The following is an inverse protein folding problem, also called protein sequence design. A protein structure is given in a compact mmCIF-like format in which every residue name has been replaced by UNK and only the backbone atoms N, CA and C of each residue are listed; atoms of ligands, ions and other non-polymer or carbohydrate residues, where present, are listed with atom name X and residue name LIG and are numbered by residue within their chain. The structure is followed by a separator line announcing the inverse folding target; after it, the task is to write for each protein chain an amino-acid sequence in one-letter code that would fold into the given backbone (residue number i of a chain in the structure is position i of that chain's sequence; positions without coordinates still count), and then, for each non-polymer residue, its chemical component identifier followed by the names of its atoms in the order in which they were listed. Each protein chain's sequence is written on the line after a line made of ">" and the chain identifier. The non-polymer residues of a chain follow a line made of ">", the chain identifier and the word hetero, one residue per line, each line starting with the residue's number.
data_IF_843975429229
#
_entry.id   IF_843975429229
#
_cell.length_a   1.000
_cell.length_b   1.000
_cell.length_c   1.000
_cell.angle_alpha   90.00
_cell.angle_beta   90.00
_cell.angle_gamma   90.00
#
_symmetry.space_group_name_H-M   'P 1'
#
loop_
_entity.id
_entity.type
_entity.pdbx_description
1 polymer ?
#
# COMPACT_ATOMS: atom_id res chain seq x y z
N UNK A 1 -47.19 -12.89 -81.04
CA UNK A 1 -47.35 -11.58 -79.97
C UNK A 1 -46.88 -12.15 -78.99
N UNK A 2 -44.78 -11.88 -79.10
CA UNK A 2 -44.53 -11.95 -77.85
C UNK A 2 -44.17 -10.81 -76.70
N UNK A 3 -44.76 -11.17 -75.58
CA UNK A 3 -44.39 -9.85 -74.08
C UNK A 3 -43.15 -10.70 -73.97
N UNK A 4 -42.01 -9.32 -73.25
CA UNK A 4 -41.07 -9.60 -72.45
C UNK A 4 -41.44 -9.46 -70.93
N UNK A 5 -41.48 -9.78 -69.85
CA UNK A 5 -41.20 -9.49 -68.60
C UNK A 5 -39.79 -9.23 -68.33
N UNK A 6 -39.54 -8.09 -68.16
CA UNK A 6 -38.65 -8.01 -67.65
C UNK A 6 -38.41 -8.01 -65.95
N UNK A 7 -38.07 -8.93 -65.12
CA UNK A 7 -37.84 -8.96 -63.79
C UNK A 7 -36.47 -7.92 -63.39
N UNK A 8 -36.72 -7.32 -62.65
CA UNK A 8 -35.99 -6.40 -61.72
C UNK A 8 -35.13 -6.90 -60.60
N UNK A 9 -34.20 -7.40 -60.46
CA UNK A 9 -33.29 -7.84 -59.39
C UNK A 9 -32.74 -6.46 -58.09
N UNK A 10 -33.75 -6.30 -57.28
CA UNK A 10 -33.12 -5.57 -56.76
C UNK A 10 -32.12 -6.07 -55.22
N UNK A 11 -31.15 -5.35 -55.76
CA UNK A 11 -29.57 -6.18 -55.04
C UNK A 11 -29.90 -5.42 -53.32
N UNK A 12 -29.87 -6.11 -52.14
CA UNK A 12 -30.05 -5.53 -51.04
C UNK A 12 -28.56 -5.67 -50.69
N UNK A 13 -27.71 -4.27 -50.14
CA UNK A 13 -26.58 -4.57 -49.62
C UNK A 13 -26.56 -4.61 -48.29
N UNK A 14 -26.42 -5.37 -47.53
CA UNK A 14 -26.52 -4.92 -46.16
C UNK A 14 -25.51 -5.08 -45.78
N UNK A 15 -24.93 -3.36 -45.54
CA UNK A 15 -24.16 -3.20 -44.51
C UNK A 15 -23.82 -3.25 -43.29
N UNK A 16 -23.09 -4.76 -42.80
CA UNK A 16 -22.67 -5.19 -41.77
C UNK A 16 -21.68 -4.10 -41.02
N UNK A 17 -22.23 -3.59 -39.40
CA UNK A 17 -21.42 -2.34 -39.07
C UNK A 17 -20.44 -3.56 -38.23
N UNK A 18 -19.69 -3.42 -38.13
CA UNK A 18 -18.28 -3.78 -37.34
C UNK A 18 -18.41 -2.86 -35.80
N UNK A 19 -19.06 -3.30 -34.94
CA UNK A 19 -18.77 -2.37 -34.23
C UNK A 19 -17.48 -3.28 -33.32
N UNK A 20 -16.02 -1.81 -33.51
CA UNK A 20 -14.71 -2.85 -32.73
C UNK A 20 -15.55 -1.99 -31.14
N UNK A 21 -15.30 -3.33 -30.36
CA UNK A 21 -14.85 -2.53 -29.28
C UNK A 21 -13.91 -2.51 -28.63
N UNK A 22 -13.33 -1.26 -28.74
CA UNK A 22 -12.03 -1.01 -27.71
C UNK A 22 -12.54 -0.71 -26.79
N UNK A 23 -11.92 -2.00 -26.06
CA UNK A 23 -11.65 -2.24 -24.88
C UNK A 23 -10.83 -1.27 -23.62
N UNK A 24 -11.36 -0.35 -23.92
CA UNK A 24 -10.51 0.91 -22.58
C UNK A 24 -9.71 0.18 -21.77
N UNK A 25 -8.41 0.74 -21.54
CA UNK A 25 -7.41 0.39 -20.52
C UNK A 25 -8.33 0.82 -19.49
N UNK A 26 -7.99 -0.18 -18.28
CA UNK A 26 -8.23 0.18 -16.94
C UNK A 26 -7.30 1.25 -16.22
N UNK A 27 -7.67 2.61 -16.63
CA UNK A 27 -7.04 3.77 -15.91
C UNK A 27 -6.94 3.39 -14.63
N UNK A 28 -5.56 3.22 -13.66
CA UNK A 28 -5.44 3.26 -12.67
C UNK A 28 -5.66 4.33 -12.08
N UNK A 29 -5.82 4.73 -11.34
CA UNK A 29 -6.68 5.89 -10.32
C UNK A 29 -5.56 6.35 -9.74
N UNK A 30 -5.26 7.50 -10.07
CA UNK A 30 -3.89 8.21 -9.45
C UNK A 30 -4.13 8.28 -7.99
N UNK A 31 -3.46 8.47 -6.99
CA UNK A 31 -3.26 9.22 -5.82
C UNK A 31 -4.63 10.19 -5.89
N UNK A 32 -4.94 9.78 -4.66
CA UNK A 32 -5.69 11.12 -4.30
C UNK A 32 -4.84 12.53 -3.87
N UNK A 33 -4.88 14.13 -3.58
CA UNK A 33 -4.33 14.75 -3.47
C UNK A 33 -3.57 14.77 -2.12
N UNK A 34 -4.63 14.30 -0.93
CA UNK A 34 -4.28 14.05 0.17
C UNK A 34 -2.70 12.91 -0.11
N UNK A 35 -3.06 11.81 -0.78
CA UNK A 35 -2.17 10.40 -0.91
C UNK A 35 -0.45 11.10 -1.19
N UNK A 36 -1.10 12.34 -2.32
CA UNK A 36 0.44 12.97 -3.11
C UNK A 36 1.11 13.93 -2.12
N UNK A 37 0.33 14.04 -1.37
CA UNK A 37 0.82 15.40 -0.30
C UNK A 37 1.63 14.53 0.91
N UNK A 38 1.21 13.45 1.21
CA UNK A 38 1.61 12.39 2.38
C UNK A 38 2.91 11.97 1.75
N UNK A 39 3.53 11.51 0.68
CA UNK A 39 4.30 10.89 -0.32
C UNK A 39 5.25 12.35 -0.01
N UNK A 40 5.14 13.40 -0.79
CA UNK A 40 5.74 15.00 -0.18
C UNK A 40 6.32 14.72 1.08
N UNK A 41 5.13 14.40 2.16
CA UNK A 41 6.09 14.83 3.69
C UNK A 41 6.91 14.03 4.20
N UNK A 42 6.70 12.55 3.55
CA UNK A 42 7.57 11.36 4.32
C UNK A 42 8.91 11.55 3.63
N UNK A 43 9.26 11.83 2.33
CA UNK A 43 10.34 11.65 1.44
C UNK A 43 11.57 12.06 2.23
N UNK A 44 12.68 11.59 2.47
CA UNK A 44 13.85 11.66 3.39
C UNK A 44 14.04 10.70 4.31
N UNK A 45 14.87 11.23 5.34
CA UNK A 45 15.07 10.19 6.59
C UNK A 45 14.62 10.84 7.65
N UNK A 46 14.17 9.91 8.48
CA UNK A 46 13.54 9.86 10.27
C UNK A 46 13.76 9.03 11.33
N UNK A 47 14.29 9.94 12.17
CA UNK A 47 15.05 8.82 13.07
C UNK A 47 13.67 8.67 14.72
N UNK A 48 14.06 8.53 15.37
CA UNK A 48 12.84 7.80 16.53
C UNK A 48 13.09 6.73 17.52
N UNK A 49 12.51 7.34 18.60
CA UNK A 49 11.90 6.17 19.71
C UNK A 49 11.43 5.53 19.33
N UNK A 50 10.93 4.09 20.35
CA UNK A 50 9.98 3.50 20.76
C UNK A 50 10.06 2.46 21.42
N UNK A 51 8.62 1.23 21.69
CA UNK A 51 8.54 0.27 22.48
C UNK A 51 8.37 -0.75 21.14
N UNK A 52 8.69 -1.83 21.63
CA UNK A 52 8.60 -3.11 21.01
C UNK A 52 7.79 -4.16 22.05
N UNK A 53 7.10 -5.07 21.89
CA UNK A 53 6.73 -5.64 23.07
C UNK A 53 6.31 -6.92 22.40
N UNK A 54 7.61 -8.28 21.96
CA UNK A 54 7.05 -9.51 21.11
C UNK A 54 5.97 -9.95 21.86
N UNK A 55 4.77 -10.52 20.98
CA UNK A 55 4.01 -11.36 22.10
C UNK A 55 4.71 -12.73 22.51
N UNK A 56 4.36 -12.75 24.44
CA UNK A 56 5.65 -13.32 25.24
C UNK A 56 6.54 -13.05 25.82
N UNK A 57 6.94 -12.01 24.87
CA UNK A 57 7.95 -11.29 25.68
C UNK A 57 7.90 -9.75 26.49
N UNK A 58 9.32 -9.18 26.63
CA UNK A 58 8.59 -8.12 27.53
C UNK A 58 8.90 -7.00 26.69
N UNK A 59 8.90 -5.77 27.07
CA UNK A 59 8.99 -4.32 26.78
C UNK A 59 10.41 -4.07 26.71
N UNK A 60 10.54 -3.57 25.02
CA UNK A 60 12.06 -3.27 25.13
C UNK A 60 12.03 -2.08 24.13
N UNK A 61 12.86 -1.06 24.93
CA UNK A 61 13.33 0.19 24.06
C UNK A 61 13.72 -0.20 22.62
N UNK A 62 13.33 0.87 21.71
CA UNK A 62 14.53 0.71 20.25
C UNK A 62 14.62 2.05 19.85
N UNK A 63 15.64 2.00 18.98
CA UNK A 63 15.88 3.29 18.36
C UNK A 63 15.44 3.10 16.78
N UNK A 64 14.53 4.06 16.28
CA UNK A 64 14.86 3.64 14.53
C UNK A 64 15.51 4.59 13.84
N UNK A 65 15.54 4.36 12.47
CA UNK A 65 16.10 4.89 11.58
C UNK A 65 15.45 4.49 10.39
N UNK A 66 14.38 5.35 9.54
CA UNK A 66 13.81 5.26 8.35
C UNK A 66 13.82 5.94 7.53
N UNK A 67 14.02 5.48 5.98
CA UNK A 67 14.17 6.45 4.86
C UNK A 67 13.12 6.11 4.19
N UNK A 68 12.25 7.21 3.37
CA UNK A 68 11.36 6.92 2.69
C UNK A 68 11.86 7.51 1.24
N UNK A 69 11.69 6.88 0.55
CA UNK A 69 12.27 7.41 -1.12
C UNK A 69 11.23 7.61 -1.66
N UNK A 70 10.08 8.44 -2.81
CA UNK A 70 9.23 8.43 -3.84
C UNK A 70 9.44 7.61 -5.31
N UNK A 71 8.75 6.66 -5.73
CA UNK A 71 8.70 5.91 -6.66
C UNK A 71 8.39 6.70 -8.02
N UNK A 72 9.01 6.11 -8.56
CA UNK A 72 9.04 7.00 -10.33
C UNK A 72 7.42 7.00 -10.81
N UNK A 73 7.43 8.30 -11.03
CA UNK A 73 5.98 8.92 -11.45
C UNK A 73 5.15 9.37 -9.76
N UNK A 74 6.11 9.61 -8.90
CA UNK A 74 5.40 9.81 -7.72
C UNK A 74 4.17 9.32 -6.98
N UNK A 75 3.76 8.40 -7.43
CA UNK A 75 2.34 7.40 -6.97
C UNK A 75 2.61 6.40 -6.04
N UNK A 76 3.90 6.07 -5.35
CA UNK A 76 4.20 5.61 -3.81
C UNK A 76 5.74 6.16 -3.54
N UNK A 77 5.86 5.12 -2.68
CA UNK A 77 7.01 5.25 -1.51
C UNK A 77 7.53 3.79 -1.55
N UNK A 78 8.99 4.15 -1.43
CA UNK A 78 9.77 2.83 -1.13
C UNK A 78 10.57 3.00 0.47
N UNK A 79 10.18 2.28 1.63
CA UNK A 79 11.04 3.16 2.57
C UNK A 79 11.70 1.66 2.64
N UNK A 80 12.55 2.33 3.87
CA UNK A 80 13.82 1.14 4.71
C UNK A 80 13.53 1.61 6.25
N UNK A 81 13.25 0.43 6.78
CA UNK A 81 13.68 0.46 8.41
C UNK A 81 14.43 -0.15 9.26
N UNK A 82 15.15 0.07 10.10
CA UNK A 82 16.10 -0.43 10.53
C UNK A 82 16.17 0.49 12.32
N UNK A 83 15.47 -0.61 12.79
CA UNK A 83 15.28 -0.58 14.57
C UNK A 83 16.27 -1.19 15.24
N UNK A 84 16.85 -1.14 16.31
CA UNK A 84 17.85 -1.78 17.23
C UNK A 84 17.37 -1.10 18.88
N UNK A 85 17.23 -2.33 19.58
CA UNK A 85 17.46 -2.45 21.39
C UNK A 85 18.48 -3.40 21.38
N UNK A 86 18.13 -3.46 22.83
CA UNK A 86 19.50 -4.25 23.38
C UNK A 86 19.67 -6.17 22.39
N UNK A 87 18.43 -6.47 22.59
CA UNK A 87 17.86 -8.04 22.24
C UNK A 87 16.96 -7.71 21.03
N UNK A 88 16.20 -7.02 20.23
CA UNK A 88 15.19 -6.77 19.43
C UNK A 88 16.18 -5.93 17.83
N UNK A 89 15.89 -6.43 16.67
CA UNK A 89 16.39 -5.67 15.73
C UNK A 89 15.36 -6.24 14.66
N UNK A 90 15.30 -4.65 14.33
CA UNK A 90 14.09 -4.85 12.83
C UNK A 90 14.97 -4.31 11.57
N UNK A 91 14.95 -5.18 10.35
CA UNK A 91 15.33 -4.78 8.99
C UNK A 91 14.26 -5.13 8.33
N UNK A 92 13.74 -3.90 7.57
CA UNK A 92 12.62 -4.11 7.32
C UNK A 92 12.52 -3.27 5.45
N UNK A 93 11.93 -3.71 4.92
CA UNK A 93 11.12 -3.02 3.67
C UNK A 93 9.95 -2.98 3.02
N UNK A 94 9.72 -2.22 2.54
CA UNK A 94 8.10 -1.86 1.99
C UNK A 94 8.21 -0.72 0.60
N UNK A 95 7.56 -1.52 -0.59
CA UNK A 95 7.14 -0.96 -1.88
C UNK A 95 5.81 -1.02 -1.51
N UNK A 96 5.21 0.71 -1.37
CA UNK A 96 4.08 0.91 -1.45
C UNK A 96 3.35 1.69 -2.32
N UNK A 97 2.29 1.24 -3.23
CA UNK A 97 1.78 2.26 -3.82
C UNK A 97 0.12 2.87 -3.69
N UNK A 98 -0.21 3.99 -3.99
CA UNK A 98 -1.42 4.78 -3.84
C UNK A 98 -2.33 4.60 -5.48
N UNK A 99 -3.36 4.11 -4.95
CA UNK A 99 -4.90 4.62 -5.94
C UNK A 99 -6.16 5.18 -4.92
N UNK A 100 -6.30 6.55 -5.47
CA UNK A 100 -6.97 7.28 -4.50
C UNK A 100 -6.52 7.18 -3.45
N UNK A 101 -7.23 7.06 -1.92
CA UNK A 101 -6.70 6.94 -0.44
C UNK A 101 -6.40 5.57 -0.30
N UNK A 102 -7.02 4.19 -0.97
CA UNK A 102 -6.41 3.23 -0.80
C UNK A 102 -4.59 3.12 -1.07
N UNK A 103 -3.95 2.30 -0.03
CA UNK A 103 -2.59 1.62 -0.59
C UNK A 103 -2.62 0.50 -0.75
N UNK A 104 -1.60 0.06 -1.45
CA UNK A 104 -0.89 -0.96 -1.62
C UNK A 104 0.08 -1.58 -2.24
N UNK A 105 1.20 -2.64 -1.09
CA UNK A 105 2.02 -2.92 -1.81
C UNK A 105 3.02 -4.36 -1.25
N UNK A 106 4.09 -4.50 -0.99
CA UNK A 106 4.96 -5.69 -0.75
C UNK A 106 5.76 -5.11 0.30
N UNK A 107 6.21 -6.16 1.47
CA UNK A 107 6.84 -5.84 2.46
C UNK A 107 7.99 -7.03 2.63
N UNK A 108 9.21 -6.98 3.22
CA UNK A 108 9.92 -7.77 3.52
C UNK A 108 10.08 -7.49 4.99
N UNK A 109 11.14 -8.46 5.61
CA UNK A 109 11.86 -8.14 7.15
C UNK A 109 13.25 -9.48 6.79
N UNK A 110 14.13 -8.97 7.41
CA UNK A 110 15.02 -9.75 6.48
C UNK A 110 15.79 -10.54 7.95
N UNK A 111 15.57 -10.01 9.02
CA UNK A 111 15.93 -11.15 10.12
C UNK A 111 15.24 -12.46 10.27
N UNK A 112 13.80 -12.51 10.03
CA UNK A 112 13.43 -13.75 10.76
C UNK A 112 12.75 -14.05 8.94
N UNK A 113 13.14 -13.45 8.09
CA UNK A 113 12.79 -13.63 6.46
C UNK A 113 11.50 -13.68 5.98
N UNK A 114 10.51 -12.65 6.57
CA UNK A 114 9.23 -12.82 6.54
C UNK A 114 9.10 -11.74 5.27
N UNK A 115 8.13 -11.96 4.50
CA UNK A 115 7.56 -11.43 3.27
C UNK A 115 5.91 -11.47 3.28
N UNK A 116 5.19 -10.49 2.74
CA UNK A 116 4.14 -10.15 2.33
C UNK A 116 3.47 -9.18 1.88
N UNK A 117 2.54 -9.09 1.90
CA UNK A 117 1.39 -7.96 1.39
C UNK A 117 1.08 -7.05 2.53
N UNK A 118 0.92 -5.36 1.81
CA UNK A 118 0.37 -4.66 2.67
C UNK A 118 -0.88 -4.11 1.95
N UNK A 119 -2.00 -3.73 2.10
CA UNK A 119 -2.99 -3.07 1.91
C UNK A 119 -3.38 -2.32 3.31
N UNK A 120 -4.08 -1.27 2.60
CA UNK A 120 -4.58 0.11 3.97
C UNK A 120 -5.15 0.99 3.31
N UNK A 121 -5.48 2.21 3.83
CA UNK A 121 -6.02 3.13 3.35
C UNK A 121 -5.64 4.62 4.01
N UNK A 122 -6.18 5.77 3.41
CA UNK A 122 -5.71 6.89 3.96
C UNK A 122 -7.00 7.98 4.38
N UNK A 123 -6.91 8.08 5.97
CA UNK A 123 -7.93 8.76 6.39
C UNK A 123 -7.79 10.30 7.15
N UNK A 124 -7.72 11.32 6.25
CA UNK A 124 -7.03 12.46 6.56
C UNK A 124 -5.81 12.19 7.26
N UNK A 125 -5.38 12.64 8.29
CA UNK A 125 -4.13 12.66 8.88
C UNK A 125 -3.48 11.34 9.64
N UNK A 126 -4.75 10.58 9.01
CA UNK A 126 -4.28 8.75 9.66
C UNK A 126 -4.27 8.08 8.44
N UNK A 127 -3.08 7.03 8.08
CA UNK A 127 -2.90 5.58 7.47
C UNK A 127 -3.14 4.63 8.63
N UNK A 128 -4.19 3.71 7.75
CA UNK A 128 -4.53 2.24 8.66
C UNK A 128 -4.12 1.43 7.40
N UNK A 129 -3.04 0.59 7.71
CA UNK A 129 -2.87 -0.94 6.90
C UNK A 129 -3.34 -1.90 7.90
N UNK A 130 -2.95 -2.84 7.16
CA UNK A 130 -2.77 -4.25 7.21
C UNK A 130 -1.56 -4.97 6.27
N UNK A 131 -1.05 -5.82 7.48
CA UNK A 131 0.02 -6.37 6.61
C UNK A 131 -0.16 -7.96 7.01
N UNK A 132 0.58 -8.84 5.90
CA UNK A 132 -0.08 -10.14 5.60
C UNK A 132 1.58 -11.11 5.40
N UNK A 133 1.94 -12.04 5.59
CA UNK A 133 2.72 -12.80 5.31
C UNK A 133 2.09 -14.30 5.62
N UNK A 134 3.36 -15.44 5.13
CA UNK A 134 2.79 -16.75 5.69
C UNK A 134 2.91 -16.88 6.93
N UNK A 135 3.52 -16.20 7.86
CA UNK A 135 3.92 -17.11 8.94
C UNK A 135 3.17 -15.73 10.51
N UNK A 136 3.05 -14.57 9.44
CA UNK A 136 2.60 -13.13 10.10
C UNK A 136 1.81 -12.67 9.38
N UNK A 137 1.03 -11.76 10.74
CA UNK A 137 -0.24 -10.92 10.44
C UNK A 137 -0.87 -9.95 11.02
N UNK A 138 -0.46 -8.55 10.69
CA UNK A 138 -0.43 -7.44 11.80
C UNK A 138 -1.46 -6.50 11.12
N UNK A 139 -1.20 -4.99 11.78
CA UNK A 139 -2.04 -3.81 11.61
C UNK A 139 -0.84 -2.70 11.60
N UNK A 140 -1.40 -1.82 10.96
CA UNK A 140 -0.59 -0.44 11.09
C UNK A 140 -1.58 0.39 11.70
N UNK A 141 -1.00 1.56 12.27
CA UNK A 141 -1.65 2.55 11.67
C UNK A 141 -0.58 4.00 12.21
N UNK A 142 -0.64 4.52 11.08
CA UNK A 142 0.19 6.26 11.67
C UNK A 142 -0.26 7.53 11.67
N UNK A 143 -0.14 7.85 12.74
CA UNK A 143 -0.67 8.84 12.76
C UNK A 143 0.36 10.42 12.82
N UNK A 144 0.27 11.29 11.69
CA UNK A 144 0.87 12.24 11.05
C UNK A 144 0.39 13.70 11.66
N UNK A 145 0.58 13.91 12.67
CA UNK A 145 0.79 14.90 14.17
C UNK A 145 0.69 16.17 13.31
N UNK A 146 1.91 16.76 12.53
CA UNK A 146 2.53 17.79 11.88
C UNK A 146 3.83 17.41 11.11
N UNK A 147 4.24 18.29 10.21
CA UNK A 147 5.42 18.09 9.30
C UNK A 147 6.24 17.28 8.95
N UNK A 148 6.48 17.48 10.03
CA UNK A 148 8.41 17.00 10.68
C UNK A 148 7.97 15.64 12.04
N UNK A 149 6.61 15.18 12.02
CA UNK A 149 6.18 14.25 13.18
C UNK A 149 5.21 13.20 12.88
N UNK A 150 5.52 11.84 13.35
CA UNK A 150 4.17 11.09 12.89
C UNK A 150 4.58 9.95 14.25
N UNK A 151 3.49 9.07 14.40
CA UNK A 151 3.64 8.25 15.37
C UNK A 151 3.19 7.07 14.36
N UNK A 152 3.74 5.63 14.76
CA UNK A 152 3.49 4.20 14.38
C UNK A 152 3.00 3.73 15.21
N UNK A 153 1.97 2.96 15.14
CA UNK A 153 1.49 1.90 16.11
C UNK A 153 1.05 0.29 15.45
N UNK A 154 2.10 -0.86 16.01
CA UNK A 154 1.73 -1.76 15.07
C UNK A 154 1.23 -2.86 16.47
N UNK A 155 -0.16 -3.75 15.45
CA UNK A 155 -0.43 -4.72 17.19
C UNK A 155 -0.61 -5.77 15.63
N UNK A 156 -0.27 -6.94 16.35
CA UNK A 156 -0.03 -8.21 15.95
C UNK A 156 -0.82 -9.18 16.17
N UNK A 157 -1.24 -10.37 15.04
CA UNK A 157 -2.41 -11.05 15.61
C UNK A 157 -1.47 -12.15 16.81
N UNK A 158 -2.59 -12.08 17.88
CA UNK A 158 -2.03 -13.48 18.82
C UNK A 158 -2.85 -14.25 18.73
N UNK A 159 -2.83 -15.75 18.25
CA UNK A 159 -3.46 -16.87 18.68
C UNK A 159 -3.70 -17.52 19.85
N UNK A 160 -3.23 -17.17 20.49
CA UNK A 160 -4.03 -17.51 22.13
C UNK A 160 -4.67 -16.83 22.60
N UNK A 161 -4.74 -15.47 22.14
CA UNK A 161 -5.46 -14.80 22.28
C UNK A 161 -7.15 -14.26 21.70
N UNK A 162 -7.02 -15.04 20.22
CA UNK A 162 -7.59 -15.01 19.52
C UNK A 162 -7.74 -13.01 18.54
N UNK A 163 -7.01 -12.24 19.00
CA UNK A 163 -7.20 -11.24 18.82
C UNK A 163 -5.65 -10.03 18.29
N UNK A 164 -5.88 -9.32 17.81
CA UNK A 164 -4.67 -8.49 18.06
C UNK A 164 -4.32 -7.98 18.66
N UNK A 165 -3.29 -7.79 19.54
CA UNK A 165 -2.40 -7.08 20.64
C UNK A 165 -1.38 -6.22 19.91
N UNK A 166 -1.22 -4.87 20.97
CA UNK A 166 -0.62 -4.11 20.54
C UNK A 166 1.12 -4.50 21.10
N UNK A 167 2.20 -4.39 19.90
CA UNK A 167 3.36 -5.06 20.00
C UNK A 167 4.37 -4.03 19.49
N UNK A 168 3.80 -2.48 18.75
CA UNK A 168 4.99 -1.37 19.35
C UNK A 168 4.18 -0.57 18.99
N UNK A 169 5.18 0.85 19.18
CA UNK A 169 4.57 2.05 19.36
C UNK A 169 5.83 2.62 19.32
N UNK A 170 6.22 3.59 17.86
CA UNK A 170 7.45 4.74 17.75
C UNK A 170 7.15 5.79 17.09
N UNK A 171 7.57 6.25 18.10
CA UNK A 171 7.50 8.16 17.56
C UNK A 171 8.64 8.67 17.07
N UNK A 172 8.46 8.92 15.49
CA UNK A 172 9.43 9.01 14.18
C UNK A 172 9.30 10.83 14.03
N UNK A 173 10.36 11.43 13.93
CA UNK A 173 10.80 13.12 13.33
C UNK A 173 11.80 13.32 12.72
N UNK A 174 11.56 14.04 11.58
CA UNK A 174 12.60 14.01 10.01
C UNK A 174 13.68 15.16 10.88
#
# INVERSE_FOLDING_TARGET
>A
MMTWFRSSVKSVMLAAALAAVMGMPAAYAACSADGVRLIDRLEGRWRGTGTVTPIGGQPERILCRISYAKTRGGQGVRQVINCAGTDYRIEASADVRCNGNSISGLWSENIASNTGRINGRLEGNRLRASFKGPNFEGRLSVNFASRGRHTVTISQFDPAKGRHVPVAEISLRK
#
